data_IF_148112058027
#
_entry.id   IF_148112058027
#
_cell.length_a   1.000
_cell.length_b   1.000
_cell.length_c   1.000
_cell.angle_alpha   90.00
_cell.angle_beta   90.00
_cell.angle_gamma   90.00
#
_symmetry.space_group_name_H-M   'P 1'
#
loop_
_entity.id
_entity.type
_entity.pdbx_description
1 polymer ?
#
# COMPACT_ATOMS: atom_id res chain seq x y z
N UNK A 1 8.62 -9.58 1.58
CA UNK A 1 7.93 -8.10 0.95
C UNK A 1 6.99 -8.31 0.25
N UNK A 2 7.40 -8.77 -1.03
CA UNK A 2 6.49 -9.04 -1.88
C UNK A 2 5.85 -10.50 -1.70
N UNK A 3 4.67 -10.71 -2.09
CA UNK A 3 4.30 -11.65 -2.09
C UNK A 3 3.58 -11.99 -3.68
N UNK A 4 4.50 -12.03 -4.27
CA UNK A 4 4.38 -12.56 -6.12
C UNK A 4 3.43 -13.49 -6.19
N UNK A 5 2.73 -14.38 -5.15
CA UNK A 5 1.46 -15.62 -5.54
C UNK A 5 0.52 -14.12 -5.56
N UNK A 6 0.41 -13.39 -5.26
CA UNK A 6 -1.02 -12.26 -5.00
C UNK A 6 -0.64 -11.87 -6.55
N UNK A 7 0.80 -11.34 -6.62
CA UNK A 7 0.91 -10.41 -8.02
C UNK A 7 0.18 -11.27 -9.23
N UNK A 8 0.78 -12.51 -9.26
CA UNK A 8 0.37 -13.60 -10.25
C UNK A 8 -1.37 -13.82 -10.36
N UNK A 9 -2.05 -13.86 -8.89
CA UNK A 9 -3.61 -13.65 -9.08
C UNK A 9 -4.41 -12.78 -9.90
N UNK A 10 -3.60 -11.55 -9.37
CA UNK A 10 -4.17 -9.87 -10.10
C UNK A 10 -3.94 -10.05 -10.98
N UNK A 11 -2.83 -10.06 -12.35
CA UNK A 11 -2.18 -10.43 -13.20
C UNK A 11 -3.28 -11.36 -13.84
N UNK A 12 -3.71 -12.82 -13.20
CA UNK A 12 -4.78 -13.50 -14.05
C UNK A 12 -5.75 -12.95 -14.05
N UNK A 13 -6.25 -12.26 -13.38
CA UNK A 13 -7.38 -11.91 -13.11
C UNK A 13 -8.00 -10.82 -13.95
N UNK A 14 -7.04 -9.80 -14.24
CA UNK A 14 -6.83 -9.02 -15.11
C UNK A 14 -6.42 -9.13 -16.14
N UNK A 15 -6.04 -9.85 -16.74
CA UNK A 15 -5.35 -10.42 -18.08
C UNK A 15 -4.39 -9.05 -18.56
N UNK A 16 -5.03 -8.78 -20.18
CA UNK A 16 -4.48 -7.35 -20.53
C UNK A 16 -4.50 -5.99 -20.04
N UNK A 17 -5.11 -5.60 -19.10
CA UNK A 17 -5.35 -4.87 -18.53
C UNK A 17 -5.03 -4.69 -17.05
N UNK A 18 -4.14 -5.79 -16.70
CA UNK A 18 -3.22 -5.65 -15.34
C UNK A 18 -1.94 -4.60 -15.45
N UNK A 19 -1.43 -3.94 -16.36
CA UNK A 19 -0.76 -2.42 -16.31
C UNK A 19 -1.39 -1.45 -16.16
N UNK A 20 -2.66 -1.22 -16.32
CA UNK A 20 -3.14 -0.51 -15.86
C UNK A 20 -4.02 -0.21 -14.93
N UNK A 21 -3.99 -1.61 -14.63
CA UNK A 21 -4.85 -1.81 -13.21
C UNK A 21 -4.01 -1.41 -11.96
N UNK A 22 -2.65 -1.99 -12.64
CA UNK A 22 -1.20 -1.72 -11.74
C UNK A 22 -1.25 -0.19 -11.12
N UNK A 23 -1.20 1.04 -12.34
CA UNK A 23 -1.04 2.70 -12.52
C UNK A 23 -1.61 3.02 -11.99
N UNK A 24 -3.58 2.48 -11.55
CA UNK A 24 -4.17 2.80 -10.99
C UNK A 24 -4.25 3.12 -9.48
N UNK A 25 -3.50 1.30 -8.95
CA UNK A 25 -3.79 1.26 -7.30
C UNK A 25 -2.47 2.06 -6.79
N UNK A 26 -1.35 2.14 -7.89
CA UNK A 26 -0.08 2.93 -7.86
C UNK A 26 -0.57 4.71 -6.84
N UNK A 27 -1.50 5.27 -8.39
CA UNK A 27 -1.87 6.95 -8.11
C UNK A 27 -2.77 6.91 -6.98
N UNK A 28 -3.01 5.04 -6.84
CA UNK A 28 -4.31 5.86 -5.40
C UNK A 28 -3.62 5.84 -4.04
N UNK A 29 -2.70 5.09 -4.15
CA UNK A 29 -2.36 5.04 -2.84
C UNK A 29 -1.38 6.29 -2.73
N UNK A 30 -0.67 6.56 -3.71
CA UNK A 30 0.38 8.03 -3.58
C UNK A 30 -0.78 8.63 -3.03
N UNK A 31 -1.88 9.29 -3.90
CA UNK A 31 -2.79 10.53 -3.35
C UNK A 31 -3.13 9.83 -1.93
N UNK A 32 -3.39 8.68 -1.58
CA UNK A 32 -4.29 8.91 -0.28
C UNK A 32 -2.62 9.03 0.67
N UNK A 33 -1.54 8.55 0.26
CA UNK A 33 -0.57 8.84 1.36
C UNK A 33 -0.36 10.23 1.47
N UNK A 34 -0.43 11.02 0.72
CA UNK A 34 -0.45 12.54 0.11
C UNK A 34 -1.25 13.19 1.28
N UNK A 35 -2.35 12.57 1.04
CA UNK A 35 -3.95 12.95 2.26
C UNK A 35 -3.29 12.63 3.43
N UNK A 36 -3.42 11.55 4.05
CA UNK A 36 -2.31 11.00 4.80
C UNK A 36 -1.17 11.85 5.61
N UNK A 37 -0.68 12.06 4.88
CA UNK A 37 0.93 13.24 5.39
C UNK A 37 0.29 14.50 5.65
N UNK A 38 -0.75 14.71 5.29
CA UNK A 38 -1.11 16.70 5.15
C UNK A 38 -2.56 16.96 6.16
N UNK A 39 -3.38 15.78 6.90
CA UNK A 39 -3.94 15.73 7.73
C UNK A 39 -3.62 16.08 9.20
N UNK A 40 -4.23 15.98 10.24
CA UNK A 40 -3.88 16.32 11.22
C UNK A 40 -4.13 14.89 11.40
N UNK A 41 -3.31 14.58 12.80
CA UNK A 41 -3.27 13.20 13.39
C UNK A 41 -4.55 13.17 14.07
N UNK A 42 -4.80 11.78 14.26
CA UNK A 42 -6.24 11.59 15.27
C UNK A 42 -6.83 10.18 14.02
N UNK A 43 -7.94 9.82 14.71
CA UNK A 43 -8.62 8.94 14.28
C UNK A 43 -9.33 8.93 12.49
N UNK A 44 -9.37 10.16 12.38
CA UNK A 44 -9.89 10.42 10.75
C UNK A 44 -8.71 8.79 9.69
N UNK A 45 -7.27 9.28 10.29
CA UNK A 45 -6.23 8.60 9.65
C UNK A 45 -7.10 7.14 9.25
N UNK A 46 -7.52 6.58 9.91
CA UNK A 46 -7.96 5.11 10.14
C UNK A 46 -8.70 4.81 8.82
N UNK A 47 -9.40 5.82 8.19
CA UNK A 47 -10.15 5.55 6.88
C UNK A 47 -8.99 5.15 5.93
N UNK A 48 -7.73 6.24 5.92
CA UNK A 48 -7.00 6.29 4.58
C UNK A 48 -5.92 4.93 5.03
N UNK A 49 -5.49 4.70 6.17
CA UNK A 49 -4.73 3.05 6.45
C UNK A 49 -6.06 2.51 6.02
N UNK A 50 -7.10 2.18 6.29
CA UNK A 50 -7.73 1.38 5.67
C UNK A 50 -7.76 0.85 4.09
N UNK A 51 -8.18 1.90 3.65
CA UNK A 51 -8.06 1.87 1.80
C UNK A 51 -6.36 1.61 1.97
N UNK A 52 -5.26 1.77 2.43
CA UNK A 52 -4.12 1.40 1.93
C UNK A 52 -3.50 0.47 2.27
N UNK A 53 -4.47 -0.39 3.39
CA UNK A 53 -4.17 -1.68 3.51
C UNK A 53 -4.65 -2.53 2.52
N UNK A 54 -6.33 -2.53 2.05
CA UNK A 54 -6.42 -2.64 0.84
C UNK A 54 -6.16 -3.25 -0.36
N UNK A 55 -5.74 -1.75 -0.66
CA UNK A 55 -4.85 -1.79 -1.77
C UNK A 55 -3.21 -2.36 -1.96
N UNK A 56 -2.82 -2.38 -0.75
CA UNK A 56 -1.58 -3.09 -0.52
C UNK A 56 -1.61 -4.06 -0.55
N UNK A 57 -3.15 -4.99 -0.24
CA UNK A 57 -3.07 -6.92 -0.10
C UNK A 57 -2.81 -7.12 -1.15
N UNK A 58 -4.17 -5.85 -2.77
CA UNK A 58 -4.26 -6.27 -3.90
C UNK A 58 -2.69 -6.59 -4.77
N UNK A 59 -1.90 -5.74 -4.09
CA UNK A 59 -0.51 -6.02 -5.15
C UNK A 59 0.70 -6.60 -4.46
N UNK A 60 0.24 -7.68 -3.40
CA UNK A 60 0.97 -7.97 -2.74
C UNK A 60 2.12 -7.58 -2.04
N UNK A 61 2.04 -6.31 -1.19
CA UNK A 61 2.98 -5.52 -0.51
C UNK A 61 3.04 -5.87 0.73
N UNK A 62 2.85 -6.79 1.19
CA UNK A 62 3.26 -7.50 2.55
C UNK A 62 3.68 -6.77 3.55
N UNK A 63 4.61 -6.07 3.53
CA UNK A 63 5.13 -5.21 4.75
C UNK A 63 4.48 -4.42 4.44
N UNK A 64 3.70 -3.42 4.00
CA UNK A 64 3.16 -1.89 3.75
C UNK A 64 1.84 -2.43 4.29
N UNK A 65 1.11 -3.39 3.82
CA UNK A 65 0.08 -3.63 4.38
C UNK A 65 -0.22 -3.83 5.78
N UNK A 66 0.96 -4.84 6.38
CA UNK A 66 1.37 -5.02 8.06
C UNK A 66 0.98 -3.51 8.72
N UNK A 67 2.35 -2.84 8.08
CA UNK A 67 2.45 -1.01 8.71
C UNK A 67 0.98 -0.45 8.89
N UNK A 68 0.25 -0.93 7.63
CA UNK A 68 -1.15 0.11 7.36
C UNK A 68 -2.34 -0.59 8.28
N UNK A 69 -1.96 -1.79 8.62
CA UNK A 69 -3.10 -2.28 9.44
C UNK A 69 -2.71 -1.93 11.16
N UNK A 70 -1.45 -2.10 11.07
CA UNK A 70 -0.74 -1.41 12.87
C UNK A 70 -1.70 0.30 12.78
N UNK A 71 -1.60 0.70 11.90
CA UNK A 71 -1.63 2.14 11.57
C UNK A 71 -3.09 2.44 11.90
N UNK A 72 -4.09 1.84 11.54
CA UNK A 72 -5.12 1.75 11.74
C UNK A 72 -5.94 1.27 12.92
N UNK A 73 -5.23 0.22 13.45
CA UNK A 73 -5.64 -0.18 14.65
C UNK A 73 -4.92 1.00 15.60
N UNK A 74 -4.17 1.46 15.73
CA UNK A 74 -4.04 2.88 16.66
C UNK A 74 -4.77 3.54 16.42
N UNK A 75 -5.06 4.00 15.22
CA UNK A 75 -5.97 5.24 14.91
C UNK A 75 -7.34 5.27 15.18
N UNK A 76 -7.92 4.06 15.19
CA UNK A 76 -9.23 3.34 15.90
C UNK A 76 -8.97 3.40 17.25
N UNK A 77 -8.03 3.10 18.04
CA UNK A 77 -8.20 3.29 19.53
C UNK A 77 -7.88 4.39 19.97
N UNK A 78 -7.54 5.32 19.17
CA UNK A 78 -6.99 6.65 19.81
C UNK A 78 -5.70 6.87 19.79
N UNK A 79 -5.09 6.25 19.34
CA UNK A 79 -3.25 6.26 19.46
C UNK A 79 -2.72 7.00 18.33
N UNK A 80 -3.10 7.49 17.46
CA UNK A 80 -2.90 7.83 16.25
C UNK A 80 -1.57 8.75 16.27
N UNK A 81 -1.10 9.08 17.17
CA UNK A 81 0.39 10.14 17.91
C UNK A 81 1.50 9.26 17.19
N UNK A 82 0.98 7.41 17.79
CA UNK A 82 2.04 6.37 18.08
C UNK A 82 1.89 6.09 16.46
N UNK A 83 1.72 6.18 15.59
CA UNK A 83 2.05 5.94 13.93
C UNK A 83 2.76 6.51 13.75
N UNK A 84 4.11 5.90 13.34
CA UNK A 84 5.16 6.43 12.54
C UNK A 84 5.42 6.09 11.13
N UNK A 85 4.79 7.47 10.82
CA UNK A 85 4.18 7.97 9.45
C UNK A 85 5.60 7.75 8.32
N UNK A 86 6.66 8.13 8.80
CA UNK A 86 7.89 8.31 8.30
C UNK A 86 8.03 6.88 7.73
N UNK A 87 7.82 5.91 8.29
CA UNK A 87 8.17 4.39 8.60
C UNK A 87 7.10 3.59 7.34
N UNK A 88 6.05 4.03 7.73
CA UNK A 88 5.06 4.12 6.40
C UNK A 88 5.29 4.15 4.59
N UNK A 89 5.57 5.58 5.33
CA UNK A 89 6.02 6.24 3.63
C UNK A 89 7.10 5.00 3.17
N UNK A 90 8.36 5.11 4.25
CA UNK A 90 9.55 4.42 3.83
C UNK A 90 9.37 2.61 3.41
N UNK A 91 8.11 1.88 3.74
CA UNK A 91 8.18 0.64 3.25
C UNK A 91 7.54 0.99 2.19
N UNK A 92 6.44 1.79 1.53
CA UNK A 92 5.51 1.64 0.59
C UNK A 92 6.68 2.43 -0.54
N UNK A 93 7.80 2.97 -0.51
CA UNK A 93 8.71 3.03 -1.05
C UNK A 93 9.46 2.00 -1.82
N UNK A 94 10.17 0.84 -0.69
CA UNK A 94 11.00 0.22 -0.70
C UNK A 94 9.74 -1.26 -1.32
N UNK A 95 8.52 -1.19 -0.95
CA UNK A 95 7.97 -2.26 -1.88
C UNK A 95 7.42 -1.81 -3.02
N UNK A 96 7.07 -0.36 -3.49
CA UNK A 96 7.12 -0.14 -5.12
C UNK A 96 8.28 -0.27 -5.50
N UNK A 97 9.33 -0.11 -5.03
CA UNK A 97 10.75 -0.27 -5.77
C UNK A 97 10.86 -2.10 -6.56
N UNK A 98 10.63 -2.82 -5.26
CA UNK A 98 11.15 -4.18 -5.12
C UNK A 98 10.08 -4.91 -6.42
N UNK A 99 8.97 -3.82 -6.09
CA UNK A 99 7.80 -5.07 -7.15
C UNK A 99 7.75 -4.20 -8.51
N UNK A 100 8.33 -3.01 -9.43
CA UNK A 100 8.41 -2.46 -10.76
C UNK A 100 9.58 -3.01 -10.82
N UNK A 101 10.79 -3.44 -10.15
CA UNK A 101 12.05 -4.13 -10.39
C UNK A 101 11.92 -5.69 -10.40
N UNK A 102 11.10 -6.33 -9.68
CA UNK A 102 10.71 -7.83 -9.96
C UNK A 102 9.73 -7.77 -11.31
N UNK A 103 8.87 -7.19 -11.64
CA UNK A 103 7.82 -6.87 -12.80
C UNK A 103 8.92 -7.04 -13.96
N UNK A 104 9.60 -5.94 -14.08
CA UNK A 104 10.65 -5.98 -15.06
C UNK A 104 11.20 -7.31 -15.09
N UNK A 105 12.16 -8.01 -14.28
CA UNK A 105 12.70 -9.15 -14.52
C UNK A 105 12.16 -10.10 -14.86
N UNK A 106 10.47 -10.61 -14.62
CA UNK A 106 9.77 -11.38 -14.80
C UNK A 106 9.33 -11.41 -16.13
N UNK A 107 9.06 -10.05 -17.07
CA UNK A 107 8.86 -9.73 -18.14
C UNK A 107 9.76 -10.05 -19.36
N UNK A 108 11.22 -9.73 -19.03
CA UNK A 108 12.24 -10.56 -19.83
C UNK A 108 12.61 -12.04 -19.96
#
# INVERSE_FOLDING_TARGET
>A
MIDWNQVDELRSDMGDAFGEVVEVFLQEVDDALLRLSQQEVGPDMAADLHFLKGAALNLGFSSFAALCAEGETLANGGRAEQINLARVLGSYRDSRDAFLSGLARRAA
#
